data_IF_043859663098
#
_entry.id   IF_043859663098
#
_cell.length_a   1.000
_cell.length_b   1.000
_cell.length_c   1.000
_cell.angle_alpha   90.00
_cell.angle_beta   90.00
_cell.angle_gamma   90.00
#
_symmetry.space_group_name_H-M   'P 1'
#
loop_
_entity.id
_entity.type
_entity.pdbx_description
1 polymer ?
#
# COMPACT_ATOMS: atom_id res chain seq x y z
N UNK A 1 69.75 52.71 40.24
CA UNK A 1 69.79 51.75 39.72
C UNK A 1 68.72 50.53 39.40
N UNK A 2 67.80 51.07 38.09
CA UNK A 2 66.64 50.33 38.03
C UNK A 2 66.81 49.10 37.17
N UNK A 3 66.30 48.01 37.99
CA UNK A 3 66.12 46.88 36.89
C UNK A 3 65.28 46.89 35.46
N UNK A 4 65.17 46.81 34.74
CA UNK A 4 65.05 46.27 33.35
C UNK A 4 63.49 45.54 33.34
N UNK A 5 62.85 46.56 32.78
CA UNK A 5 61.39 45.33 32.57
C UNK A 5 61.63 44.34 31.28
N UNK A 6 61.62 43.23 31.02
CA UNK A 6 61.32 42.80 29.73
C UNK A 6 60.10 42.83 29.10
N UNK A 7 59.73 42.69 27.88
CA UNK A 7 58.32 42.79 27.16
C UNK A 7 58.56 41.35 26.93
N UNK A 8 56.86 41.06 27.50
CA UNK A 8 56.36 39.73 27.38
C UNK A 8 56.13 39.47 26.22
N UNK A 9 56.72 38.87 25.29
CA UNK A 9 55.45 38.45 23.38
C UNK A 9 54.58 37.26 24.11
N UNK A 10 53.45 37.00 23.82
CA UNK A 10 52.55 36.60 23.78
C UNK A 10 52.49 35.85 22.58
N UNK A 11 52.21 34.97 21.63
CA UNK A 11 51.78 34.24 20.58
C UNK A 11 50.32 34.45 20.14
N UNK A 12 50.20 34.64 18.76
CA UNK A 12 48.97 35.11 18.32
C UNK A 12 47.86 34.03 18.25
N UNK A 13 46.74 34.18 18.68
CA UNK A 13 45.96 33.24 19.12
C UNK A 13 45.26 32.53 17.74
N UNK A 14 45.71 31.59 16.97
CA UNK A 14 44.87 31.32 15.94
C UNK A 14 43.33 30.98 15.83
N UNK A 15 42.65 31.96 15.26
CA UNK A 15 40.84 31.82 14.98
C UNK A 15 41.02 31.03 14.39
N UNK A 16 40.41 29.50 14.77
CA UNK A 16 39.76 28.35 14.28
C UNK A 16 38.55 28.52 13.50
N UNK A 17 38.51 28.75 12.19
CA UNK A 17 37.31 28.83 11.30
C UNK A 17 36.37 27.82 11.68
N UNK A 18 34.77 28.34 11.45
CA UNK A 18 33.86 27.17 12.23
C UNK A 18 33.93 25.84 10.70
N UNK A 19 33.54 24.67 11.37
CA UNK A 19 33.83 23.83 10.80
C UNK A 19 32.72 24.14 9.47
N UNK A 20 32.42 23.66 8.26
CA UNK A 20 31.64 23.87 7.11
C UNK A 20 29.94 23.32 7.77
N UNK A 21 28.84 23.75 7.43
CA UNK A 21 27.77 23.31 7.93
C UNK A 21 27.70 21.47 6.78
N UNK A 22 27.53 21.00 8.26
CA UNK A 22 27.01 19.94 7.51
C UNK A 22 25.64 19.24 6.72
N UNK A 23 26.40 19.15 5.41
CA UNK A 23 24.93 18.84 4.58
C UNK A 23 24.39 17.75 4.88
N UNK A 24 23.19 18.43 5.03
CA UNK A 24 22.22 17.62 5.55
C UNK A 24 21.69 16.50 4.10
N UNK A 25 22.19 15.50 4.71
CA UNK A 25 21.19 14.54 3.25
C UNK A 25 20.05 14.38 3.35
N UNK A 26 19.20 15.04 2.14
CA UNK A 26 17.80 14.93 2.20
C UNK A 26 17.91 13.14 2.29
N UNK A 27 17.04 13.06 3.50
CA UNK A 27 16.51 11.82 3.80
C UNK A 27 15.80 11.54 2.60
N UNK A 28 16.14 10.45 1.92
CA UNK A 28 14.93 10.12 0.72
C UNK A 28 13.64 9.75 1.45
N UNK A 29 12.87 10.28 0.93
CA UNK A 29 11.29 9.77 1.71
C UNK A 29 11.16 8.11 1.02
N UNK A 30 11.04 7.73 2.07
CA UNK A 30 10.84 6.06 1.78
C UNK A 30 9.63 6.04 0.92
N UNK A 31 9.84 5.90 -0.20
CA UNK A 31 8.35 5.22 -0.63
C UNK A 31 7.56 4.44 -0.43
N UNK A 32 6.60 4.60 0.07
CA UNK A 32 5.43 3.97 0.75
C UNK A 32 5.08 2.93 0.03
N UNK A 33 4.79 1.64 0.17
CA UNK A 33 4.70 0.46 -0.86
C UNK A 33 3.17 1.05 -1.53
N UNK A 34 2.92 0.70 -2.38
CA UNK A 34 1.93 0.77 -3.39
C UNK A 34 1.52 -0.13 -4.08
N UNK A 35 0.30 -0.89 -4.23
CA UNK A 35 -0.03 -1.62 -5.04
C UNK A 35 -0.56 -0.99 -6.76
N UNK A 36 0.06 -2.07 -7.42
CA UNK A 36 0.40 -1.73 -8.82
C UNK A 36 -0.45 -3.11 -9.80
N UNK A 37 -1.58 -2.33 -10.77
CA UNK A 37 -2.28 -3.52 -11.53
C UNK A 37 -1.58 -3.64 -12.78
N UNK A 38 -1.55 -4.89 -12.99
CA UNK A 38 -1.61 -5.03 -14.40
C UNK A 38 -2.12 -4.18 -15.37
N UNK A 39 -1.83 -4.23 -16.78
CA UNK A 39 -3.53 -4.21 -17.28
C UNK A 39 -4.25 -4.39 -17.85
N UNK A 40 -4.18 -5.93 -17.66
CA UNK A 40 -5.61 -6.84 -17.63
C UNK A 40 -6.54 -6.70 -16.10
N UNK A 41 -5.63 -6.66 -15.09
CA UNK A 41 -6.27 -6.31 -13.75
C UNK A 41 -7.16 -5.24 -13.89
N UNK A 42 -6.54 -3.85 -14.15
CA UNK A 42 -6.69 -3.06 -14.32
C UNK A 42 -7.90 -2.91 -15.14
N UNK A 43 -8.07 -3.18 -16.29
CA UNK A 43 -9.29 -3.40 -17.49
C UNK A 43 -10.22 -3.69 -16.43
N UNK A 44 -10.22 -4.79 -16.35
CA UNK A 44 -11.21 -6.16 -15.49
C UNK A 44 -11.73 -5.06 -14.74
N UNK A 45 -11.28 -4.71 -13.06
CA UNK A 45 -11.75 -3.76 -12.76
C UNK A 45 -12.47 -2.49 -13.40
N UNK A 46 -12.07 -1.58 -14.63
CA UNK A 46 -12.70 -0.50 -15.45
C UNK A 46 -13.41 -1.21 -16.00
N UNK A 47 -13.98 -2.14 -16.35
CA UNK A 47 -15.32 -2.87 -16.56
C UNK A 47 -16.48 -3.53 -16.01
N UNK A 48 -15.96 -4.06 -15.09
CA UNK A 48 -16.87 -3.95 -13.41
C UNK A 48 -17.43 -2.51 -13.45
N UNK A 49 -16.32 -1.78 -13.18
CA UNK A 49 -16.78 -0.38 -12.63
C UNK A 49 -17.88 0.56 -13.42
N UNK A 50 -17.93 -0.15 -14.52
CA UNK A 50 -19.35 0.57 -15.94
C UNK A 50 -19.71 -0.51 -15.96
N UNK A 51 -20.09 -1.43 -15.43
CA UNK A 51 -20.67 -2.79 -16.11
C UNK A 51 -22.63 -2.54 -15.42
N UNK A 52 -22.66 -1.70 -14.48
CA UNK A 52 -23.82 -1.80 -13.67
C UNK A 52 -24.17 -0.36 -12.71
N UNK A 53 -25.00 -0.62 -12.30
CA UNK A 53 -25.18 0.37 -10.42
C UNK A 53 -25.19 -0.10 -9.55
N UNK A 54 -24.39 -1.97 -9.70
CA UNK A 54 -24.39 -2.42 -8.60
C UNK A 54 -22.18 -2.56 -7.98
N UNK A 55 -22.20 -2.62 -6.65
CA UNK A 55 -20.42 -2.75 -6.60
C UNK A 55 -20.13 -4.14 -7.23
N UNK A 56 -19.01 -4.63 -7.87
CA UNK A 56 -18.68 -5.81 -7.78
C UNK A 56 -17.42 -6.42 -7.48
N UNK A 57 -16.80 -7.25 -6.67
CA UNK A 57 -16.40 -7.84 -5.73
C UNK A 57 -15.31 -8.88 -6.42
N UNK A 58 -14.37 -9.06 -6.04
CA UNK A 58 -13.19 -10.00 -6.47
C UNK A 58 -11.66 -10.11 -5.72
N UNK A 59 -11.01 -10.97 -6.21
CA UNK A 59 -9.31 -11.25 -5.24
C UNK A 59 -8.19 -10.80 -6.32
N UNK A 60 -7.41 -10.60 -6.00
CA UNK A 60 -6.54 -9.57 -7.09
C UNK A 60 -5.33 -10.61 -6.72
N UNK A 61 -5.14 -11.69 -8.19
CA UNK A 61 -3.77 -12.44 -8.00
C UNK A 61 -2.91 -12.01 -8.29
N UNK A 62 -1.74 -12.17 -7.49
CA UNK A 62 -0.46 -11.44 -7.09
C UNK A 62 0.56 -11.71 -7.74
N UNK A 63 1.65 -11.26 -8.46
CA UNK A 63 2.52 -11.87 -9.12
C UNK A 63 3.81 -12.86 -8.48
N UNK A 64 4.26 -13.81 -8.54
CA UNK A 64 5.31 -14.58 -7.58
C UNK A 64 6.55 -13.69 -7.34
N UNK A 65 6.90 -12.85 -8.39
CA UNK A 65 8.17 -11.99 -7.75
C UNK A 65 7.90 -10.46 -7.22
N UNK A 66 6.87 -10.09 -7.25
CA UNK A 66 6.50 -8.79 -6.12
C UNK A 66 4.54 -8.88 -6.33
N UNK A 67 4.50 -9.42 -4.87
CA UNK A 67 3.04 -9.46 -3.90
C UNK A 67 1.63 -8.18 -3.76
N UNK A 68 2.69 -7.09 -4.44
CA UNK A 68 2.21 -5.91 -4.15
C UNK A 68 1.22 -5.92 -5.77
N UNK A 69 1.88 -6.32 -7.21
CA UNK A 69 2.05 -6.41 -7.92
C UNK A 69 0.90 -7.39 -8.71
N UNK A 70 -0.72 -6.62 -8.89
CA UNK A 70 -1.70 -7.72 -8.96
C UNK A 70 -1.66 -7.85 -10.34
N UNK A 71 -1.40 -9.57 -10.81
CA UNK A 71 -1.49 -9.89 -12.12
C UNK A 71 -2.95 -9.99 -12.98
N UNK A 72 -3.80 -10.01 -11.92
CA UNK A 72 -4.80 -10.44 -12.71
C UNK A 72 -6.50 -10.13 -11.31
N UNK A 73 -7.38 -9.67 -11.72
CA UNK A 73 -8.15 -9.72 -10.80
C UNK A 73 -9.65 -10.78 -10.97
N UNK A 74 -10.43 -11.05 -10.19
CA UNK A 74 -10.91 -12.71 -9.98
C UNK A 74 -12.20 -12.28 -9.41
N UNK A 75 -12.98 -12.68 -10.06
CA UNK A 75 -14.72 -12.50 -9.50
C UNK A 75 -14.85 -13.93 -9.22
N UNK A 76 -15.63 -14.11 -8.35
CA UNK A 76 -16.65 -15.41 -7.62
C UNK A 76 -17.97 -14.71 -7.42
N UNK A 77 -19.09 -16.26 -7.69
CA UNK A 77 -20.06 -15.70 -7.35
C UNK A 77 -20.33 -14.95 -6.18
N UNK A 78 -21.43 -14.06 -6.37
CA UNK A 78 -21.70 -12.81 -5.15
C UNK A 78 -22.96 -12.60 -5.51
N UNK A 79 -23.81 -12.02 -4.35
CA UNK A 79 -24.57 -10.64 -4.37
C UNK A 79 -24.22 -9.39 -4.15
N UNK A 80 -24.69 -8.58 -4.78
CA UNK A 80 -24.33 -7.50 -4.65
C UNK A 80 -25.43 -6.36 -4.67
N UNK A 81 -25.06 -5.21 -4.48
CA UNK A 81 -26.20 -4.33 -4.38
C UNK A 81 -25.18 -3.17 -4.46
N UNK A 82 -25.66 -1.74 -4.69
CA UNK A 82 -24.92 -0.45 -4.94
C UNK A 82 -24.37 0.15 -3.94
N UNK A 83 -24.09 -0.71 -2.34
CA UNK A 83 -23.03 -0.49 -1.46
C UNK A 83 -23.16 -1.75 -0.93
N UNK A 84 -22.99 -2.85 -1.19
CA UNK A 84 -22.94 -4.28 -0.67
C UNK A 84 -22.21 -5.26 -1.71
N UNK A 85 -21.53 -6.03 -0.80
CA UNK A 85 -20.47 -7.45 -2.05
C UNK A 85 -20.76 -8.36 -1.22
N UNK A 86 -21.49 -9.78 -1.23
CA UNK A 86 -21.56 -10.80 -0.64
C UNK A 86 -21.33 -12.04 -1.47
N UNK A 87 -20.23 -12.22 -0.97
CA UNK A 87 -19.75 -13.25 -1.86
C UNK A 87 -20.63 -14.96 -1.10
N UNK A 88 -20.62 -15.96 -2.53
CA UNK A 88 -21.29 -17.15 -1.98
C UNK A 88 -19.98 -18.33 -1.47
N UNK A 89 -19.86 -18.61 -0.07
CA UNK A 89 -18.82 -19.26 0.53
C UNK A 89 -18.38 -20.38 -0.41
N UNK A 90 -19.73 -20.78 -0.71
CA UNK A 90 -18.92 -21.89 -1.86
C UNK A 90 -17.78 -21.70 -3.04
N UNK A 91 -18.52 -20.64 -3.71
CA UNK A 91 -17.93 -20.17 -4.87
C UNK A 91 -15.89 -19.88 -4.36
N UNK A 92 -15.88 -19.15 -2.79
CA UNK A 92 -14.94 -18.88 -2.91
C UNK A 92 -14.04 -19.84 -2.30
N UNK A 93 -14.74 -20.98 -1.63
CA UNK A 93 -13.65 -22.30 -1.23
C UNK A 93 -13.30 -23.00 -2.55
N UNK A 94 -14.40 -23.09 -3.51
CA UNK A 94 -13.99 -23.72 -4.98
C UNK A 94 -12.81 -22.55 -5.60
N UNK A 95 -13.05 -21.34 -5.46
CA UNK A 95 -11.96 -20.82 -6.23
C UNK A 95 -10.26 -20.60 -5.55
N UNK A 96 -10.69 -20.58 -3.86
CA UNK A 96 -9.58 -20.91 -3.48
C UNK A 96 -8.75 -23.19 -3.56
N UNK A 97 -9.47 -23.71 -3.53
CA UNK A 97 -8.91 -24.88 -3.56
C UNK A 97 -8.74 -25.30 -5.35
N UNK A 98 -9.03 -24.23 -6.19
CA UNK A 98 -8.68 -24.11 -7.58
C UNK A 98 -6.81 -23.77 -7.77
N UNK A 99 -6.74 -22.65 -6.92
CA UNK A 99 -5.47 -22.41 -6.65
C UNK A 99 -4.62 -22.80 -5.96
N UNK A 100 -4.78 -23.89 -4.93
CA UNK A 100 -3.94 -24.45 -4.30
C UNK A 100 -3.73 -25.69 -5.30
N UNK A 101 -5.01 -26.08 -6.01
CA UNK A 101 -4.49 -27.57 -6.80
C UNK A 101 -3.46 -27.02 -8.41
N UNK A 102 -3.65 -25.69 -8.32
CA UNK A 102 -2.53 -25.21 -9.85
C UNK A 102 -1.54 -25.01 -8.79
N UNK A 103 -1.11 -25.43 -7.48
CA UNK A 103 0.32 -24.69 -7.02
C UNK A 103 0.67 -23.07 -6.54
N UNK A 104 -0.52 -22.59 -6.35
CA UNK A 104 -0.53 -21.43 -6.36
C UNK A 104 -0.34 -21.01 -4.75
N UNK A 105 0.68 -20.45 -4.03
CA UNK A 105 0.57 -20.13 -3.15
C UNK A 105 -0.20 -19.04 -2.09
N UNK A 106 -1.16 -19.34 -0.90
CA UNK A 106 -2.72 -17.99 -0.37
C UNK A 106 -1.77 -16.62 -0.46
N UNK A 107 -0.22 -17.11 -0.61
CA UNK A 107 0.21 -15.39 -0.30
C UNK A 107 -0.13 -14.65 -1.66
N UNK A 108 0.15 -15.35 -2.83
CA UNK A 108 -0.86 -14.53 -3.38
C UNK A 108 -2.41 -14.75 -4.65
N UNK A 109 -3.18 -15.43 -3.87
CA UNK A 109 -4.42 -14.85 -4.42
C UNK A 109 -5.38 -14.98 -3.07
N UNK A 110 -5.13 -15.22 -1.67
CA UNK A 110 -5.84 -14.87 -0.72
C UNK A 110 -5.55 -13.58 0.11
N UNK A 111 -4.54 -12.64 -0.11
CA UNK A 111 -4.29 -11.20 0.56
C UNK A 111 -5.19 -10.39 0.07
N UNK A 112 -5.73 -10.27 -1.12
CA UNK A 112 -5.85 -8.95 -1.68
C UNK A 112 -7.49 -9.15 -2.14
N UNK A 113 -8.18 -8.61 -1.39
CA UNK A 113 -9.55 -8.25 -1.82
C UNK A 113 -9.96 -6.97 -1.93
N UNK A 114 -10.85 -6.67 -3.37
CA UNK A 114 -10.59 -5.47 -4.05
C UNK A 114 -12.67 -5.51 -4.57
N UNK A 115 -12.97 -4.55 -4.35
CA UNK A 115 -14.71 -3.68 -4.81
C UNK A 115 -14.75 -2.82 -5.54
N UNK A 116 -15.56 -2.69 -6.62
CA UNK A 116 -15.99 -1.66 -7.52
C UNK A 116 -16.91 -0.86 -6.45
N UNK A 117 -16.86 0.98 -6.62
CA UNK A 117 -17.74 1.83 -6.36
C UNK A 117 -18.82 2.30 -7.51
N UNK A 118 -20.16 2.05 -8.19
CA UNK A 118 -20.85 2.13 -9.12
C UNK A 118 -21.02 4.09 -8.66
N UNK A 119 -20.89 4.72 -7.66
CA UNK A 119 -20.88 6.37 -7.43
C UNK A 119 -19.34 6.76 -8.10
N UNK A 120 -19.57 8.14 -7.93
CA UNK A 120 -18.39 9.38 -8.14
C UNK A 120 -17.14 9.54 -6.97
N UNK A 121 -17.71 8.76 -5.70
CA UNK A 121 -16.87 8.52 -4.60
C UNK A 121 -16.04 7.13 -4.63
N UNK A 122 -15.01 7.03 -4.03
CA UNK A 122 -14.16 6.25 -4.12
C UNK A 122 -13.62 5.95 -2.74
N UNK A 123 -14.50 6.93 -1.48
CA UNK A 123 -14.71 6.64 -0.19
C UNK A 123 -15.19 5.19 0.11
N UNK A 124 -14.64 4.61 1.46
CA UNK A 124 -15.44 3.63 1.92
C UNK A 124 -16.57 3.72 2.39
N UNK A 125 -17.51 2.81 1.97
CA UNK A 125 -18.70 3.38 2.86
C UNK A 125 -18.68 2.46 4.24
N UNK A 126 -19.83 2.97 4.75
CA UNK A 126 -19.97 2.84 6.37
C UNK A 126 -19.87 0.98 6.64
N UNK A 127 -20.66 0.97 5.14
CA UNK A 127 -20.54 -1.46 5.33
C UNK A 127 -18.74 -1.60 5.21
N UNK A 128 -18.22 -0.79 4.28
CA UNK A 128 -16.38 -1.00 4.28
C UNK A 128 -16.24 -1.27 5.52
N UNK A 129 -15.96 -0.30 6.09
CA UNK A 129 -15.40 0.22 7.64
C UNK A 129 -15.76 -0.77 8.02
N UNK A 130 -17.31 -1.34 8.90
CA UNK A 130 -17.49 -2.23 9.73
C UNK A 130 -16.59 -3.59 9.26
N UNK A 131 -16.53 -3.80 7.78
CA UNK A 131 -15.55 -4.96 7.20
C UNK A 131 -14.28 -4.99 7.52
N UNK A 132 -13.75 -3.91 6.96
CA UNK A 132 -12.23 -3.65 6.98
C UNK A 132 -12.10 -4.37 8.27
N UNK A 133 -12.23 -4.63 9.26
CA UNK A 133 -11.70 -5.34 11.03
C UNK A 133 -11.95 -6.77 10.60
N UNK A 134 -12.14 -7.78 9.72
CA UNK A 134 -12.54 -9.10 9.16
C UNK A 134 -11.55 -9.52 7.96
N UNK A 135 -11.57 -9.17 7.26
CA UNK A 135 -10.70 -8.94 5.96
C UNK A 135 -10.38 -7.92 5.37
N UNK A 136 -9.08 -8.51 5.01
CA UNK A 136 -7.85 -7.57 4.29
C UNK A 136 -8.50 -5.96 3.66
N UNK A 137 -7.82 -4.74 3.68
CA UNK A 137 -8.42 -3.43 3.58
C UNK A 137 -8.77 -3.59 2.13
N UNK A 138 -9.71 -3.07 1.43
CA UNK A 138 -10.39 -2.69 0.43
C UNK A 138 -9.53 -1.91 -0.56
N UNK A 139 -9.37 -1.43 -1.43
CA UNK A 139 -8.64 -0.80 -2.10
C UNK A 139 -8.97 0.14 -3.03
N UNK A 140 -9.83 1.22 -2.71
CA UNK A 140 -10.49 2.31 -3.24
C UNK A 140 -9.80 2.67 -4.85
N UNK A 141 -10.08 2.80 -5.86
CA UNK A 141 -9.94 3.35 -6.99
C UNK A 141 -9.28 4.82 -6.85
N UNK A 142 -8.75 5.50 -5.96
CA UNK A 142 -8.58 6.75 -5.64
C UNK A 142 -8.40 7.34 -4.24
N UNK A 143 -8.29 6.66 -3.21
CA UNK A 143 -8.21 6.99 -2.07
C UNK A 143 -7.27 6.71 -1.47
N UNK A 144 -6.73 7.67 0.00
CA UNK A 144 -5.47 7.76 0.55
C UNK A 144 -5.28 6.56 1.44
N UNK A 145 -6.57 6.54 1.75
CA UNK A 145 -6.57 5.47 3.04
C UNK A 145 -6.35 3.93 3.16
N UNK A 146 -5.55 3.04 1.57
CA UNK A 146 -5.40 1.67 1.76
C UNK A 146 -4.12 1.54 2.76
N UNK A 147 -3.65 2.39 3.42
CA UNK A 147 -1.66 2.65 3.51
C UNK A 147 -1.26 2.41 4.98
N UNK A 148 -2.28 1.54 5.83
CA UNK A 148 -1.87 1.28 7.10
C UNK A 148 -2.00 -0.08 8.07
N UNK A 149 -2.43 -0.74 6.87
CA UNK A 149 -2.44 -1.97 7.20
C UNK A 149 -2.60 -3.44 6.77
N UNK A 150 -1.88 -2.95 5.48
CA UNK A 150 -1.04 -3.93 4.54
C UNK A 150 0.08 -3.94 4.70
N UNK A 151 0.52 -2.78 5.68
CA UNK A 151 1.80 -2.79 6.29
C UNK A 151 2.45 -4.06 7.35
N UNK A 152 1.21 -4.15 8.21
CA UNK A 152 1.56 -4.33 9.61
C UNK A 152 1.79 -6.07 9.39
N UNK A 153 0.83 -6.59 8.56
CA UNK A 153 0.80 -8.38 7.91
C UNK A 153 1.92 -8.54 7.03
N UNK A 154 2.60 -7.89 6.12
CA UNK A 154 3.77 -8.12 5.98
C UNK A 154 5.25 -8.24 6.70
N UNK A 155 5.07 -7.62 8.07
CA UNK A 155 6.38 -7.93 8.53
C UNK A 155 5.98 -8.91 9.74
N UNK A 156 5.17 -9.90 9.62
CA UNK A 156 5.44 -11.25 10.46
C UNK A 156 5.45 -12.09 9.12
#
# INVERSE_FOLDING_TARGET
MDPKKTPSSDPPTQQSSPPPPCRQSKLRRRREPSLVFSPLAWLKLQLFLHAGDTEVGGFGLSSEDDLLYVQDFITVEQTTSSVTVEFADTAVADYFDSCVDAGIPPARFARIWCHTHPGASPDPSSVDERTEGVVCPAFTAGGSSAKHSLLEDLRR
#
